data_IF_971128439726
#
_entry.id   IF_971128439726
#
_cell.length_a   1.000
_cell.length_b   1.000
_cell.length_c   1.000
_cell.angle_alpha   90.00
_cell.angle_beta   90.00
_cell.angle_gamma   90.00
#
_symmetry.space_group_name_H-M   'P 1'
#
loop_
_entity.id
_entity.type
_entity.pdbx_description
1 polymer ?
#
# COMPACT_ATOMS: atom_id res chain seq x y z
N UNK A 1 -63.57 8.42 16.68
CA UNK A 1 -64.26 6.61 17.80
C UNK A 1 -64.14 6.04 16.93
N UNK A 2 -62.78 5.29 16.42
CA UNK A 2 -62.77 3.89 15.45
C UNK A 2 -61.03 3.66 15.59
N UNK A 3 -60.99 2.51 15.05
CA UNK A 3 -59.77 1.83 15.94
C UNK A 3 -58.75 1.97 14.16
N UNK A 4 -57.30 1.80 14.69
CA UNK A 4 -56.26 0.58 14.62
C UNK A 4 -56.21 0.52 13.03
N UNK A 5 -55.07 0.68 12.13
CA UNK A 5 -53.81 -0.34 11.57
C UNK A 5 -52.52 0.68 11.82
N UNK A 6 -51.98 0.05 13.04
CA UNK A 6 -50.32 -0.61 13.10
C UNK A 6 -50.13 -0.96 11.83
N UNK A 7 -49.45 -0.88 10.61
CA UNK A 7 -48.26 -1.11 9.83
C UNK A 7 -47.03 -1.87 10.49
N UNK A 8 -47.23 -3.29 11.16
CA UNK A 8 -45.92 -3.80 11.60
C UNK A 8 -44.92 -4.04 10.24
N UNK A 9 -43.46 -2.79 10.42
CA UNK A 9 -42.32 -3.54 9.43
C UNK A 9 -41.13 -4.34 10.27
N UNK A 10 -40.98 -5.50 10.49
CA UNK A 10 -40.30 -6.33 11.17
C UNK A 10 -39.00 -5.52 10.67
N UNK A 11 -38.19 -5.53 11.99
CA UNK A 11 -36.73 -5.82 11.65
C UNK A 11 -36.47 -6.75 12.39
N UNK A 12 -36.00 -7.77 11.78
CA UNK A 12 -35.86 -9.12 12.35
C UNK A 12 -34.15 -8.34 12.67
N UNK A 13 -33.99 -8.11 13.54
CA UNK A 13 -32.64 -8.15 14.62
C UNK A 13 -31.63 -9.26 14.54
N UNK A 14 -30.40 -9.00 13.38
CA UNK A 14 -29.63 -9.96 13.72
C UNK A 14 -28.48 -10.72 14.57
N UNK A 15 -29.27 -10.75 15.39
CA UNK A 15 -28.85 -11.83 16.72
C UNK A 15 -26.89 -12.09 16.37
N UNK A 16 -26.13 -11.13 17.03
CA UNK A 16 -24.90 -11.41 16.45
C UNK A 16 -24.13 -11.81 17.70
N UNK A 17 -24.75 -13.34 17.83
CA UNK A 17 -24.44 -14.30 18.73
C UNK A 17 -24.47 -15.68 18.50
N UNK A 18 -23.59 -15.80 17.33
CA UNK A 18 -22.94 -17.22 17.43
C UNK A 18 -21.61 -16.79 16.30
N UNK A 19 -20.75 -16.96 16.81
CA UNK A 19 -19.23 -17.28 16.61
C UNK A 19 -18.10 -17.04 17.79
N UNK A 20 -17.91 -18.02 18.75
CA UNK A 20 -16.74 -17.53 19.61
C UNK A 20 -17.31 -18.65 20.49
N UNK A 21 -17.30 -19.75 20.37
CA UNK A 21 -17.61 -21.00 21.43
C UNK A 21 -16.23 -21.56 22.01
N UNK A 22 -16.15 -21.65 23.22
CA UNK A 22 -14.77 -22.08 23.87
C UNK A 22 -13.48 -21.50 23.61
N UNK A 23 -13.15 -20.59 24.41
CA UNK A 23 -12.50 -20.97 25.40
C UNK A 23 -12.31 -19.77 26.45
N UNK A 24 -12.79 -20.17 27.94
CA UNK A 24 -12.61 -19.66 28.92
C UNK A 24 -11.24 -18.96 29.43
N UNK A 25 -10.94 -17.78 29.97
CA UNK A 25 -10.29 -17.47 30.32
C UNK A 25 -10.30 -15.74 30.57
N UNK A 26 -9.73 -15.39 31.95
CA UNK A 26 -10.26 -13.92 32.55
C UNK A 26 -9.13 -12.81 31.72
N UNK A 27 -10.38 -11.81 32.01
CA UNK A 27 -10.09 -10.33 31.40
C UNK A 27 -8.79 -9.84 32.07
N UNK A 28 -8.01 -9.77 31.93
CA UNK A 28 -6.79 -9.06 32.72
C UNK A 28 -6.61 -7.64 32.09
N UNK A 29 -7.05 -6.53 32.88
CA UNK A 29 -6.57 -5.24 32.23
C UNK A 29 -5.45 -4.75 32.71
N UNK A 30 -4.76 -4.48 31.41
CA UNK A 30 -3.48 -4.09 31.93
C UNK A 30 -3.82 -2.27 31.88
N UNK A 31 -3.59 -1.70 33.12
CA UNK A 31 -2.94 -0.46 33.74
C UNK A 31 -1.80 -0.51 34.18
N UNK A 32 -1.34 0.43 33.33
CA UNK A 32 0.66 0.24 33.25
C UNK A 32 1.15 1.85 33.01
N UNK A 33 0.55 2.51 33.81
CA UNK A 33 1.16 4.11 33.70
C UNK A 33 2.99 3.28 34.41
N UNK A 34 3.83 4.05 33.23
CA UNK A 34 5.13 4.70 34.12
C UNK A 34 6.15 5.77 32.80
N UNK A 35 6.35 6.91 33.36
CA UNK A 35 6.76 8.13 33.17
C UNK A 35 8.20 8.06 33.79
N UNK A 36 9.16 9.21 32.90
CA UNK A 36 10.23 9.38 33.65
C UNK A 36 11.65 8.21 33.57
N UNK A 37 13.23 8.35 33.40
CA UNK A 37 13.48 9.86 32.58
C UNK A 37 15.34 9.27 32.61
N UNK A 38 15.92 9.71 31.88
CA UNK A 38 17.41 9.87 31.42
C UNK A 38 17.87 10.08 30.05
N UNK A 39 18.07 11.00 30.08
CA UNK A 39 19.24 11.76 28.98
C UNK A 39 20.63 11.77 29.14
N UNK A 40 21.75 10.90 28.39
CA UNK A 40 22.97 11.22 28.18
C UNK A 40 23.03 10.96 26.06
N UNK A 41 24.03 12.17 26.06
CA UNK A 41 24.21 12.20 24.32
C UNK A 41 25.20 11.08 24.01
N UNK A 42 25.29 10.60 22.91
CA UNK A 42 26.25 9.57 22.09
C UNK A 42 25.97 9.47 20.60
N UNK A 43 26.52 9.92 19.97
CA UNK A 43 26.24 10.09 18.24
C UNK A 43 26.68 8.38 17.75
N UNK A 44 25.50 8.02 16.84
CA UNK A 44 25.91 7.98 15.62
C UNK A 44 25.04 7.04 14.76
N UNK A 45 23.63 7.49 14.67
CA UNK A 45 22.34 7.12 14.08
C UNK A 45 23.01 6.06 12.21
N UNK A 46 22.98 4.74 12.87
CA UNK A 46 22.94 3.96 11.55
C UNK A 46 21.26 3.76 11.66
N UNK A 47 20.46 2.89 10.63
CA UNK A 47 19.34 2.98 10.14
C UNK A 47 18.59 2.16 11.54
N UNK A 48 17.70 2.73 12.40
CA UNK A 48 17.05 3.25 13.66
C UNK A 48 16.23 1.38 13.62
N UNK A 49 16.62 0.39 13.77
CA UNK A 49 16.60 -1.01 13.77
C UNK A 49 14.85 -0.70 14.38
N UNK A 50 13.60 -0.48 13.96
CA UNK A 50 11.93 -1.44 14.13
C UNK A 50 12.35 -2.21 15.62
N UNK A 51 11.84 -2.10 16.12
CA UNK A 51 11.72 -3.78 17.13
C UNK A 51 11.40 -5.08 16.40
N UNK A 52 12.64 -5.98 15.57
CA UNK A 52 12.07 -7.14 15.21
C UNK A 52 11.00 -7.62 16.04
N UNK A 53 9.93 -8.39 15.59
CA UNK A 53 9.07 -8.51 16.34
C UNK A 53 9.34 -10.35 17.61
N UNK A 54 10.46 -10.70 16.65
CA UNK A 54 11.19 -11.50 18.12
C UNK A 54 11.42 -11.82 19.23
N UNK A 55 11.94 -9.86 19.58
CA UNK A 55 11.45 -9.67 20.63
C UNK A 55 10.63 -9.75 21.46
N UNK A 56 9.41 -10.05 20.93
CA UNK A 56 7.63 -10.14 21.51
C UNK A 56 7.93 -11.80 21.98
N UNK A 57 9.16 -12.74 21.71
CA UNK A 57 8.13 -14.08 22.00
C UNK A 57 9.40 -15.12 21.93
N UNK A 58 10.27 -15.96 23.00
CA UNK A 58 10.98 -16.56 23.32
C UNK A 58 11.40 -17.67 21.41
N UNK A 59 10.09 -18.40 21.34
CA UNK A 59 9.66 -19.22 20.15
C UNK A 59 9.84 -18.50 18.75
N UNK A 60 9.83 -17.53 18.59
CA UNK A 60 10.55 -16.78 17.23
C UNK A 60 11.86 -15.79 17.31
N UNK A 61 12.38 -16.45 16.48
CA UNK A 61 13.95 -15.57 16.43
C UNK A 61 14.03 -15.21 15.47
N UNK A 62 13.19 -14.89 14.02
CA UNK A 62 13.51 -13.51 13.04
C UNK A 62 11.91 -13.61 12.28
N UNK A 63 11.66 -12.70 11.62
CA UNK A 63 10.42 -12.71 10.49
C UNK A 63 10.99 -11.91 9.79
N UNK A 64 11.22 -12.21 8.52
CA UNK A 64 12.05 -10.99 7.53
C UNK A 64 10.90 -11.23 6.39
N UNK A 65 11.12 -10.15 5.62
CA UNK A 65 10.09 -10.05 4.04
C UNK A 65 11.02 -10.05 2.79
N UNK A 66 10.97 -11.29 2.35
CA UNK A 66 11.77 -10.97 0.82
C UNK A 66 10.55 -10.83 0.10
N UNK A 67 11.35 -9.38 -1.06
CA UNK A 67 10.34 -8.62 -2.33
C UNK A 67 11.27 -9.51 -3.66
N UNK A 68 10.02 -10.25 -4.40
CA UNK A 68 10.42 -10.84 -5.44
C UNK A 68 10.07 -10.54 -6.43
N UNK A 69 10.84 -9.49 -7.47
CA UNK A 69 10.38 -8.93 -8.41
C UNK A 69 10.49 -9.72 -9.57
N UNK A 70 9.92 -9.48 -10.86
CA UNK A 70 9.57 -10.67 -12.23
C UNK A 70 8.24 -10.71 -12.75
N UNK A 71 8.16 -12.08 -13.29
CA UNK A 71 7.43 -12.59 -13.91
C UNK A 71 5.91 -13.00 -13.09
N UNK A 72 6.10 -13.11 -11.61
CA UNK A 72 5.31 -13.07 -10.79
C UNK A 72 5.61 -12.44 -9.38
N UNK A 73 5.10 -10.85 -9.53
CA UNK A 73 5.60 -10.17 -7.96
C UNK A 73 5.08 -10.44 -7.05
N UNK A 74 5.52 -10.49 -5.63
CA UNK A 74 5.48 -11.05 -4.58
C UNK A 74 6.12 -11.11 -3.36
N UNK A 75 5.76 -10.64 -2.29
CA UNK A 75 6.70 -10.41 -0.82
C UNK A 75 6.31 -11.99 -0.30
N UNK A 76 7.14 -12.22 0.15
CA UNK A 76 6.88 -13.36 1.08
C UNK A 76 8.24 -13.18 2.56
N UNK A 77 7.17 -13.76 3.48
CA UNK A 77 7.85 -14.23 4.48
C UNK A 77 8.23 -14.93 4.57
N UNK A 78 9.66 -14.71 5.88
CA UNK A 78 10.62 -16.37 6.17
C UNK A 78 10.49 -16.06 7.69
N UNK A 79 10.56 -17.06 8.58
CA UNK A 79 10.06 -17.12 9.62
C UNK A 79 11.39 -18.24 9.91
N UNK A 80 12.26 -18.20 11.09
CA UNK A 80 13.48 -19.03 11.79
C UNK A 80 12.72 -18.96 13.24
N UNK A 81 12.25 -20.22 13.91
CA UNK A 81 12.08 -20.59 15.09
C UNK A 81 12.97 -21.16 15.76
N UNK A 82 12.38 -20.75 17.38
CA UNK A 82 13.39 -21.73 18.24
C UNK A 82 13.70 -23.36 17.78
N UNK A 83 14.68 -23.70 18.16
CA UNK A 83 14.85 -25.06 18.19
C UNK A 83 14.23 -26.49 18.47
N UNK A 84 13.49 -25.57 20.30
CA UNK A 84 13.15 -26.40 20.69
C UNK A 84 11.82 -25.85 21.14
N UNK A 85 11.34 -24.70 20.02
CA UNK A 85 9.80 -24.32 19.88
C UNK A 85 8.10 -24.95 19.81
N UNK A 86 8.21 -26.57 18.93
CA UNK A 86 7.72 -27.45 18.84
C UNK A 86 6.15 -26.99 18.14
N UNK A 87 6.22 -26.09 17.57
CA UNK A 87 5.47 -25.33 16.97
C UNK A 87 5.16 -26.23 15.65
N UNK A 88 4.08 -26.10 15.37
CA UNK A 88 3.15 -26.87 13.69
C UNK A 88 2.35 -26.09 13.30
N UNK A 89 1.98 -25.00 12.92
CA UNK A 89 1.66 -23.99 12.37
C UNK A 89 1.91 -22.59 12.80
N UNK A 90 2.02 -21.80 11.30
CA UNK A 90 2.03 -20.28 11.83
C UNK A 90 1.00 -19.65 10.64
N UNK A 91 0.43 -18.78 11.22
CA UNK A 91 -0.37 -18.21 9.99
C UNK A 91 -0.12 -16.48 10.39
N UNK A 92 -0.40 -16.02 9.51
CA UNK A 92 -0.62 -14.49 9.21
C UNK A 92 -2.08 -13.77 9.04
N UNK A 93 -2.03 -12.98 10.25
CA UNK A 93 -3.66 -12.27 9.92
C UNK A 93 -3.47 -10.91 9.32
N UNK A 94 -3.61 -10.45 9.08
CA UNK A 94 -3.58 -8.80 8.37
C UNK A 94 -4.74 -7.70 8.91
N UNK A 95 -4.63 -6.52 9.22
CA UNK A 95 -5.49 -5.71 10.05
C UNK A 95 -6.45 -5.46 9.77
N UNK A 96 -6.97 -5.83 8.58
CA UNK A 96 -8.30 -6.79 8.86
C UNK A 96 -8.78 -7.90 9.32
N UNK A 97 -8.51 -8.12 10.05
CA UNK A 97 -8.60 -9.72 10.47
C UNK A 97 -8.58 -10.66 9.84
N UNK A 98 -7.95 -10.82 8.49
CA UNK A 98 -8.27 -11.81 7.58
C UNK A 98 -7.00 -12.52 7.48
N UNK A 99 -6.88 -13.97 7.81
CA UNK A 99 -6.16 -15.03 7.26
C UNK A 99 -5.26 -14.92 6.22
N UNK A 100 -4.33 -14.62 5.68
CA UNK A 100 -3.68 -14.11 4.75
C UNK A 100 -3.19 -15.40 4.17
N UNK A 101 -2.40 -16.23 5.18
CA UNK A 101 -2.15 -17.59 5.09
C UNK A 101 -1.21 -18.11 5.68
N UNK A 102 -0.77 -19.53 5.84
CA UNK A 102 -0.44 -20.34 6.51
C UNK A 102 0.47 -21.43 6.23
N UNK A 103 1.33 -21.62 7.18
CA UNK A 103 2.47 -22.80 6.57
C UNK A 103 1.87 -23.74 8.12
N UNK A 104 1.67 -25.10 7.61
CA UNK A 104 1.97 -26.36 8.75
C UNK A 104 3.07 -26.75 8.12
N UNK A 105 3.70 -27.09 9.81
CA UNK A 105 5.13 -27.58 9.63
C UNK A 105 5.52 -28.72 10.75
N UNK A 106 5.85 -29.32 10.74
CA UNK A 106 6.64 -30.31 11.43
C UNK A 106 7.46 -29.73 12.85
N UNK A 107 7.05 -30.26 13.96
CA UNK A 107 7.73 -29.83 15.03
C UNK A 107 9.09 -29.68 15.37
N UNK A 108 9.81 -30.34 14.14
CA UNK A 108 11.23 -30.27 14.12
C UNK A 108 11.66 -29.12 13.43
N UNK A 109 10.60 -28.89 12.45
CA UNK A 109 10.91 -27.83 11.86
C UNK A 109 10.83 -26.37 12.19
N UNK A 110 12.51 -25.94 12.11
CA UNK A 110 12.96 -24.28 12.56
C UNK A 110 12.67 -22.99 11.44
N UNK A 111 12.40 -23.82 10.12
CA UNK A 111 12.16 -22.63 9.24
C UNK A 111 11.39 -22.66 8.48
N UNK A 112 10.22 -21.99 8.73
CA UNK A 112 9.33 -21.75 7.17
C UNK A 112 9.09 -20.40 6.49
N UNK A 113 8.61 -20.45 5.55
CA UNK A 113 7.95 -19.42 4.47
C UNK A 113 6.58 -19.52 3.70
N UNK A 114 6.24 -18.71 3.74
CA UNK A 114 4.85 -18.26 3.05
C UNK A 114 4.54 -17.00 1.83
N UNK A 115 3.73 -16.87 1.17
CA UNK A 115 3.65 -16.33 0.20
C UNK A 115 2.79 -14.37 0.98
N UNK A 116 2.75 -13.11 1.50
CA UNK A 116 2.03 -13.01 2.28
C UNK A 116 1.80 -11.55 1.30
N UNK A 117 1.94 -11.12 0.08
CA UNK A 117 1.57 -10.37 -0.72
C UNK A 117 1.84 -10.53 -2.17
N UNK A 118 0.76 -10.96 -3.12
CA UNK A 118 0.94 -10.78 -4.89
C UNK A 118 0.68 -9.35 -4.91
N UNK A 119 1.37 -8.94 -6.32
CA UNK A 119 0.81 -8.02 -7.53
C UNK A 119 -1.09 -8.04 -7.41
N UNK A 120 -1.33 -9.63 -7.85
CA UNK A 120 -3.24 -9.71 -8.09
C UNK A 120 -4.39 -9.47 -6.76
N UNK A 121 -3.30 -10.11 -5.61
CA UNK A 121 -4.12 -9.88 -4.14
C UNK A 121 -4.89 -8.97 -3.97
N UNK A 122 -6.34 -9.36 -3.54
CA UNK A 122 -7.45 -8.38 -3.30
C UNK A 122 -6.46 -7.95 -1.64
N UNK A 123 -6.70 -6.65 -1.16
CA UNK A 123 -7.04 -5.96 0.25
C UNK A 123 -7.37 -7.36 1.06
N UNK A 124 -8.06 -8.39 1.12
CA UNK A 124 -8.31 -9.35 2.40
C UNK A 124 -7.59 -10.22 1.99
N UNK A 125 -6.80 -10.31 0.72
CA UNK A 125 -6.14 -11.84 0.50
C UNK A 125 -4.74 -12.01 1.33
N UNK A 126 -4.11 -10.55 1.27
CA UNK A 126 -2.56 -9.98 1.24
C UNK A 126 -2.27 -9.06 2.74
N UNK A 127 -1.38 -8.90 3.40
CA UNK A 127 -0.60 -8.12 4.61
C UNK A 127 -1.09 -6.65 4.19
N UNK A 128 -1.32 -6.16 5.43
CA UNK A 128 -2.05 -4.34 5.31
C UNK A 128 -0.95 -3.95 5.76
N UNK A 129 -1.05 -2.34 5.24
CA UNK A 129 -0.82 -1.43 5.54
C UNK A 129 -0.41 -1.52 7.35
N UNK A 130 0.31 -0.73 8.02
CA UNK A 130 0.48 -0.60 9.49
C UNK A 130 0.48 -2.00 10.46
N UNK A 131 -0.25 -2.56 10.79
CA UNK A 131 -0.32 -3.74 11.91
C UNK A 131 -1.31 -4.64 11.51
N UNK A 132 -0.29 -6.03 11.88
CA UNK A 132 -0.77 -7.38 11.26
C UNK A 132 -0.67 -8.46 12.67
N UNK A 133 -0.64 -9.12 12.62
CA UNK A 133 -0.73 -10.15 13.32
C UNK A 133 -0.10 -11.57 12.87
N UNK A 134 0.96 -11.99 13.78
CA UNK A 134 1.60 -13.56 13.16
C UNK A 134 0.90 -14.21 14.70
N UNK A 135 0.28 -15.55 14.07
CA UNK A 135 -0.53 -16.50 15.11
C UNK A 135 0.94 -18.12 14.96
N UNK A 136 1.40 -18.35 16.19
CA UNK A 136 1.87 -19.57 15.96
C UNK A 136 1.31 -20.60 16.63
N UNK A 137 1.21 -21.64 16.53
CA UNK A 137 0.79 -22.57 17.08
C UNK A 137 1.20 -24.30 17.13
N UNK A 138 1.00 -24.77 18.33
CA UNK A 138 2.05 -25.95 18.75
C UNK A 138 1.27 -26.38 20.15
N UNK A 139 1.73 -28.05 20.41
CA UNK A 139 0.97 -28.51 21.31
C UNK A 139 0.76 -28.00 22.34
N UNK A 140 1.32 -26.68 22.97
CA UNK A 140 1.04 -26.66 24.21
C UNK A 140 1.64 -24.84 24.04
N UNK A 141 1.75 -24.17 22.98
CA UNK A 141 1.99 -23.40 22.73
C UNK A 141 0.55 -22.44 21.43
N UNK A 142 0.48 -21.37 22.09
CA UNK A 142 -0.24 -20.05 21.37
C UNK A 142 0.04 -18.98 21.63
N UNK A 143 0.84 -18.22 20.42
CA UNK A 143 1.42 -16.68 20.89
C UNK A 143 0.81 -16.24 19.63
N UNK A 144 0.51 -14.93 19.89
CA UNK A 144 -0.18 -13.64 18.86
C UNK A 144 1.37 -13.11 19.09
N UNK A 145 1.88 -12.50 17.85
CA UNK A 145 3.05 -11.18 17.77
C UNK A 145 2.46 -10.73 16.81
N UNK A 146 2.18 -9.70 17.32
CA UNK A 146 2.01 -8.08 16.77
C UNK A 146 3.26 -7.64 15.57
N UNK A 147 2.92 -7.49 14.14
CA UNK A 147 3.92 -7.18 13.34
C UNK A 147 3.49 -6.29 12.36
N UNK A 148 4.81 -5.28 12.33
CA UNK A 148 4.04 -3.76 11.33
C UNK A 148 4.54 -4.56 9.95
N UNK A 149 3.69 -3.58 9.69
CA UNK A 149 4.37 -3.88 7.81
C UNK A 149 3.99 -2.13 6.94
N UNK A 150 4.85 -1.61 6.79
CA UNK A 150 4.67 -0.30 6.15
C UNK A 150 5.73 -0.20 4.93
N UNK A 151 5.63 0.77 4.01
CA UNK A 151 6.48 1.31 2.84
C UNK A 151 6.77 2.65 3.42
N UNK A 152 7.34 3.25 2.33
CA UNK A 152 7.48 4.62 2.26
C UNK A 152 7.88 4.74 0.76
N UNK A 153 7.40 5.20 -0.38
CA UNK A 153 6.93 5.85 -1.60
C UNK A 153 7.56 7.20 -1.47
N UNK A 154 8.33 8.04 -2.46
CA UNK A 154 8.55 9.15 -2.48
C UNK A 154 8.49 9.50 -3.78
N UNK A 155 8.03 10.55 -4.65
CA UNK A 155 7.79 11.06 -6.16
C UNK A 155 8.78 11.59 -6.33
N UNK A 156 10.24 11.41 -7.19
CA UNK A 156 11.40 12.15 -7.24
C UNK A 156 11.23 13.06 -8.67
N UNK A 157 10.39 12.71 -9.42
CA UNK A 157 10.34 13.08 -10.95
C UNK A 157 9.51 12.91 -11.79
N UNK A 158 8.65 13.42 -12.48
CA UNK A 158 7.36 12.91 -13.61
C UNK A 158 8.47 13.40 -15.25
N UNK A 159 8.25 12.15 -15.97
CA UNK A 159 9.22 12.02 -16.95
C UNK A 159 8.29 12.09 -17.94
N UNK A 160 8.48 12.92 -18.82
CA UNK A 160 7.95 12.87 -20.57
C UNK A 160 8.07 11.84 -21.39
N UNK A 161 7.13 11.50 -22.11
CA UNK A 161 7.24 11.05 -23.27
C UNK A 161 8.73 10.68 -23.95
N UNK A 162 9.64 11.90 -24.26
CA UNK A 162 10.34 12.13 -25.03
C UNK A 162 11.91 11.85 -23.80
N UNK A 163 11.49 12.13 -22.80
CA UNK A 163 12.39 12.41 -21.66
C UNK A 163 13.33 10.63 -21.10
N UNK A 164 12.88 9.50 -21.72
CA UNK A 164 13.17 8.24 -21.41
C UNK A 164 13.02 7.41 -21.91
N UNK A 165 13.95 6.51 -22.61
CA UNK A 165 14.19 5.65 -23.54
C UNK A 165 13.13 4.21 -23.15
N UNK A 166 13.63 4.35 -21.13
CA UNK A 166 12.42 3.11 -20.75
C UNK A 166 11.03 3.44 -21.10
N UNK A 167 10.49 3.83 -20.58
CA UNK A 167 9.42 4.41 -21.04
C UNK A 167 8.82 3.43 -22.09
N UNK A 168 7.26 2.77 -21.95
CA UNK A 168 6.62 1.64 -23.04
C UNK A 168 6.49 2.50 -24.44
N UNK A 169 6.61 1.88 -25.60
CA UNK A 169 6.39 2.12 -26.85
C UNK A 169 4.37 2.90 -26.38
N UNK A 170 3.78 3.67 -27.00
CA UNK A 170 2.40 4.16 -27.03
C UNK A 170 2.03 3.08 -27.68
N UNK A 171 0.65 2.58 -26.85
CA UNK A 171 -0.24 1.39 -27.14
C UNK A 171 -1.22 1.62 -28.21
N UNK A 172 -1.15 2.75 -28.65
CA UNK A 172 -2.01 3.10 -29.96
C UNK A 172 -1.31 4.70 -30.44
N UNK A 173 -1.81 4.79 -31.72
CA UNK A 173 -1.01 6.08 -32.25
C UNK A 173 -2.25 7.26 -31.48
N UNK A 174 -0.53 8.39 -31.36
CA UNK A 174 -1.40 9.71 -30.65
C UNK A 174 -1.58 9.48 -29.08
N UNK A 175 -0.88 8.30 -28.45
CA UNK A 175 -1.22 8.49 -27.01
C UNK A 175 0.16 7.82 -26.10
N UNK A 176 0.69 8.72 -25.61
CA UNK A 176 2.15 8.80 -25.36
C UNK A 176 1.94 8.66 -23.72
N UNK A 177 2.93 7.60 -23.08
CA UNK A 177 3.28 7.79 -21.52
C UNK A 177 3.03 8.66 -20.97
N UNK A 178 3.39 8.67 -19.55
CA UNK A 178 4.37 9.34 -19.13
C UNK A 178 5.04 8.66 -17.68
N UNK A 179 5.91 8.96 -17.40
CA UNK A 179 6.76 8.00 -16.20
C UNK A 179 6.83 9.09 -14.75
N UNK A 180 6.28 8.10 -13.84
CA UNK A 180 6.32 8.15 -12.20
C UNK A 180 7.76 8.14 -12.23
N UNK A 181 8.87 8.79 -11.38
CA UNK A 181 9.97 8.32 -11.17
C UNK A 181 9.83 8.29 -9.87
N UNK A 182 10.17 6.92 -8.90
CA UNK A 182 9.23 6.69 -7.62
C UNK A 182 10.45 5.91 -6.67
N UNK A 183 10.99 6.38 -5.34
CA UNK A 183 11.90 6.05 -4.85
C UNK A 183 11.07 5.63 -3.73
N UNK A 184 12.00 4.38 -3.31
CA UNK A 184 11.00 3.37 -1.79
C UNK A 184 12.05 3.58 -0.93
N UNK A 185 11.82 5.10 0.11
CA UNK A 185 12.67 4.94 1.41
C UNK A 185 12.28 3.92 2.27
N UNK A 186 11.34 3.47 2.25
CA UNK A 186 11.14 2.83 3.52
C UNK A 186 12.21 1.60 3.74
N UNK A 187 11.56 0.68 4.67
CA UNK A 187 12.11 -0.80 5.09
C UNK A 187 11.67 -2.03 4.23
N UNK A 188 10.33 -1.51 3.80
CA UNK A 188 9.55 -3.07 3.03
C UNK A 188 8.97 -2.22 1.80
N UNK A 189 9.09 -3.51 0.86
CA UNK A 189 8.63 -3.20 -0.73
C UNK A 189 7.12 -2.91 -0.84
N UNK A 190 7.07 -1.98 -1.91
CA UNK A 190 5.67 -1.71 -2.47
C UNK A 190 4.90 -2.23 -3.10
N UNK A 191 4.07 -2.12 -3.72
CA UNK A 191 3.21 -2.41 -4.50
C UNK A 191 2.12 -1.13 -5.36
N UNK A 192 3.25 -0.38 -5.97
CA UNK A 192 2.43 0.95 -6.77
C UNK A 192 1.34 0.25 -7.36
N UNK A 193 -0.07 0.76 -7.32
CA UNK A 193 -1.28 0.29 -7.83
C UNK A 193 -1.83 0.50 -9.19
N UNK A 194 -2.36 2.34 -8.88
CA UNK A 194 -2.51 3.14 -9.88
C UNK A 194 -2.33 4.16 -9.56
N UNK A 195 -2.68 4.86 -10.71
CA UNK A 195 -2.38 6.77 -10.61
C UNK A 195 -3.75 7.06 -11.04
N UNK A 196 -4.63 8.03 -10.35
CA UNK A 196 -5.83 8.61 -10.45
C UNK A 196 -5.42 9.83 -10.97
N UNK A 197 -5.97 10.40 -12.25
CA UNK A 197 -5.66 11.52 -12.54
C UNK A 197 -6.55 12.33 -12.73
N UNK A 198 -6.86 13.98 -11.92
CA UNK A 198 -8.23 14.53 -12.12
C UNK A 198 -7.45 15.69 -12.85
N UNK A 199 -8.86 16.22 -13.18
CA UNK A 199 -8.31 17.32 -15.06
C UNK A 199 -7.20 16.79 -15.50
N UNK A 200 -7.03 15.74 -15.91
CA UNK A 200 -5.82 15.44 -16.46
C UNK A 200 -5.83 15.66 -18.01
N UNK A 201 -4.93 15.34 -19.13
CA UNK A 201 -4.74 15.65 -20.37
C UNK A 201 -5.74 14.42 -21.27
N UNK A 202 -5.47 13.67 -20.85
CA UNK A 202 -6.52 12.26 -21.64
C UNK A 202 -8.18 12.35 -21.85
N UNK A 203 -8.49 13.27 -20.66
CA UNK A 203 -10.16 13.65 -20.17
C UNK A 203 -10.27 14.71 -20.79
N UNK A 204 -9.66 15.43 -21.64
CA UNK A 204 -10.57 16.74 -22.30
C UNK A 204 -11.47 16.23 -23.52
N UNK A 205 -11.43 15.04 -24.30
CA UNK A 205 -12.07 14.59 -24.93
C UNK A 205 -13.01 13.37 -24.35
N UNK A 206 -13.36 13.55 -23.28
CA UNK A 206 -14.24 12.60 -22.78
C UNK A 206 -14.84 13.26 -21.83
N UNK A 207 -15.94 12.84 -21.22
CA UNK A 207 -17.36 14.07 -20.70
C UNK A 207 -16.74 13.10 -19.15
N UNK A 208 -15.78 13.42 -18.48
CA UNK A 208 -15.45 12.65 -17.22
C UNK A 208 -14.11 13.53 -16.93
N UNK A 209 -14.42 13.71 -15.41
CA UNK A 209 -13.23 14.38 -14.99
C UNK A 209 -12.19 14.06 -14.14
N UNK A 210 -12.21 12.62 -14.05
CA UNK A 210 -11.31 11.99 -13.56
C UNK A 210 -10.98 10.76 -14.02
N UNK A 211 -10.07 10.14 -14.12
CA UNK A 211 -9.06 8.80 -14.93
C UNK A 211 -8.30 7.73 -13.70
N UNK A 212 -8.54 6.21 -14.15
CA UNK A 212 -7.67 5.74 -13.57
C UNK A 212 -6.58 4.79 -14.21
N UNK A 213 -5.40 4.99 -14.08
CA UNK A 213 -4.26 4.23 -14.73
C UNK A 213 -3.66 2.95 -13.59
N UNK A 214 -3.57 1.66 -14.06
CA UNK A 214 -3.15 0.69 -13.52
C UNK A 214 -1.84 0.75 -13.96
N UNK A 215 -1.56 0.58 -12.79
CA UNK A 215 0.41 0.22 -12.87
C UNK A 215 0.75 -1.35 -12.57
N UNK A 216 0.07 -1.48 -11.01
CA UNK A 216 0.86 -2.74 -10.59
C UNK A 216 2.06 -3.38 -11.22
N UNK A 217 3.08 -2.38 -10.30
CA UNK A 217 4.14 -2.59 -10.11
C UNK A 217 4.95 -2.77 -8.99
N UNK A 218 5.72 -3.92 -8.39
CA UNK A 218 6.57 -3.67 -7.13
C UNK A 218 7.72 -2.62 -7.39
N UNK A 219 7.94 -2.12 -5.83
CA UNK A 219 9.20 -1.06 -6.03
C UNK A 219 9.85 -1.83 -4.40
N UNK A 220 11.18 -2.05 -4.58
CA UNK A 220 11.88 -2.64 -3.88
C UNK A 220 12.35 -1.61 -2.38
N UNK A 221 12.40 -2.12 -1.54
CA UNK A 221 12.91 -1.25 -0.41
C UNK A 221 14.77 -0.90 -1.13
N UNK A 222 14.89 0.50 -1.11
CA UNK A 222 15.96 1.46 -0.92
C UNK A 222 16.54 1.57 -2.63
N UNK A 223 15.90 1.46 -3.89
CA UNK A 223 15.28 1.21 -5.23
C UNK A 223 14.48 2.34 -5.49
N UNK A 224 15.04 2.77 -6.84
CA UNK A 224 13.79 4.23 -7.66
C UNK A 224 14.05 3.26 -8.65
N UNK A 225 12.79 3.48 -9.51
CA UNK A 225 11.65 2.59 -9.86
C UNK A 225 11.15 3.58 -10.95
N UNK A 226 11.42 4.24 -12.31
CA UNK A 226 10.34 4.12 -13.21
C UNK A 226 8.81 3.57 -13.58
N UNK A 227 7.95 4.51 -13.35
CA UNK A 227 6.36 3.60 -13.46
C UNK A 227 6.01 4.63 -14.34
N UNK A 228 5.34 3.61 -15.50
CA UNK A 228 4.78 4.27 -16.26
C UNK A 228 3.05 4.27 -16.38
N UNK A 229 2.81 5.48 -16.75
CA UNK A 229 1.49 5.70 -16.83
C UNK A 229 1.02 5.63 -18.24
N UNK A 230 0.19 4.73 -18.78
CA UNK A 230 0.12 4.14 -19.90
C UNK A 230 -0.85 5.19 -20.72
N UNK A 231 -0.78 5.69 -21.89
CA UNK A 231 -1.55 5.85 -22.62
C UNK A 231 -2.30 7.56 -21.81
N UNK A 232 -1.58 8.22 -21.05
CA UNK A 232 -1.76 9.10 -20.02
C UNK A 232 -2.09 10.61 -21.00
N UNK A 233 -0.87 10.99 -22.28
CA UNK A 233 -0.63 12.04 -23.18
C UNK A 233 -1.86 11.63 -24.53
N UNK A 234 -2.95 11.66 -24.43
CA UNK A 234 -3.79 11.74 -25.52
C UNK A 234 -4.14 12.65 -26.42
N UNK A 235 -3.49 12.72 -27.69
CA UNK A 235 -3.35 13.64 -29.08
C UNK A 235 -5.12 13.90 -28.56
N UNK A 236 -5.31 15.48 -28.92
CA UNK A 236 -6.28 15.88 -29.07
C UNK A 236 -6.88 16.57 -30.54
N UNK A 237 -8.14 16.07 -30.85
CA UNK A 237 -7.69 16.90 -32.13
C UNK A 237 -8.58 18.67 -31.94
N UNK A 238 -7.46 19.10 -32.61
CA UNK A 238 -7.35 20.32 -32.12
C UNK A 238 -7.14 21.20 -31.19
N UNK A 239 -6.45 21.87 -30.67
CA UNK A 239 -5.79 23.26 -30.40
C UNK A 239 -6.34 24.37 -30.85
N UNK A 240 -6.94 25.25 -30.40
CA UNK A 240 -7.01 26.53 -31.57
C UNK A 240 -6.34 27.56 -31.25
N UNK A 241 -5.37 27.56 -29.78
CA UNK A 241 -4.25 28.35 -28.83
C UNK A 241 -3.20 27.78 -28.40
N UNK A 242 -2.24 27.85 -28.17
CA UNK A 242 -1.43 27.49 -27.37
C UNK A 242 -1.82 27.73 -25.67
N UNK A 243 -1.71 26.79 -24.75
CA UNK A 243 -2.39 26.86 -23.32
C UNK A 243 -1.59 26.11 -22.87
N UNK A 244 -1.53 26.12 -21.26
CA UNK A 244 -1.21 25.28 -20.20
C UNK A 244 -2.44 24.90 -19.33
N UNK A 245 -2.50 23.70 -18.53
CA UNK A 245 -3.10 23.19 -17.65
C UNK A 245 -2.86 22.66 -16.76
N UNK A 246 -3.07 22.65 -15.41
CA UNK A 246 -2.51 21.82 -14.56
C UNK A 246 -3.55 20.85 -14.57
N UNK A 247 -3.34 19.77 -13.85
CA UNK A 247 -3.80 18.22 -13.63
C UNK A 247 -3.12 17.85 -12.27
N UNK A 248 -4.08 17.06 -11.27
CA UNK A 248 -3.98 16.52 -10.10
C UNK A 248 -3.65 15.09 -10.20
N UNK A 249 -2.79 14.63 -9.62
CA UNK A 249 -2.39 12.98 -10.00
C UNK A 249 -2.36 12.40 -8.59
N UNK A 250 -2.52 11.44 -8.10
CA UNK A 250 -2.79 10.77 -7.17
C UNK A 250 -2.07 9.14 -7.22
N UNK A 251 -0.88 9.05 -7.36
CA UNK A 251 -0.35 7.75 -6.77
C UNK A 251 -1.37 6.80 -5.58
N UNK A 252 -1.41 6.08 -5.73
CA UNK A 252 -1.63 5.10 -4.84
C UNK A 252 -0.98 3.49 -4.45
N UNK A 253 -0.06 3.27 -3.27
CA UNK A 253 0.35 2.63 -3.09
C UNK A 253 -0.40 1.33 -2.74
N UNK A 254 -0.04 0.03 -2.09
CA UNK A 254 -0.62 -0.92 -1.30
C UNK A 254 -0.13 -0.75 0.38
N UNK A 255 1.09 -0.44 0.06
CA UNK A 255 2.08 -0.29 1.60
C UNK A 255 2.31 0.98 1.96
N UNK A 256 2.22 1.88 0.97
CA UNK A 256 2.65 3.56 1.79
C UNK A 256 1.37 4.31 1.50
N UNK A 257 1.68 5.37 1.83
CA UNK A 257 0.64 6.22 2.43
C UNK A 257 0.35 6.70 0.82
N UNK A 258 -0.78 7.01 -0.17
CA UNK A 258 -1.00 8.12 -1.40
C UNK A 258 -0.25 8.85 -1.31
N UNK A 259 0.62 9.53 -2.92
CA UNK A 259 1.90 10.67 -3.23
C UNK A 259 0.64 11.34 -3.84
N UNK A 260 0.26 12.38 -3.58
CA UNK A 260 -0.58 13.65 -4.42
C UNK A 260 0.39 14.86 -5.10
N UNK A 261 0.40 15.22 -6.33
CA UNK A 261 0.96 16.21 -6.69
C UNK A 261 0.09 16.52 -7.85
N UNK A 262 0.54 17.93 -7.99
CA UNK A 262 -0.12 18.81 -9.34
C UNK A 262 1.18 18.49 -10.43
N UNK A 263 0.88 18.38 -12.01
CA UNK A 263 1.46 18.88 -12.69
C UNK A 263 1.21 19.45 -13.80
N UNK A 264 2.02 20.58 -14.65
CA UNK A 264 1.20 20.95 -15.31
C UNK A 264 2.00 20.67 -16.74
N UNK A 265 0.77 20.73 -17.81
CA UNK A 265 0.66 20.58 -19.09
C UNK A 265 0.99 21.38 -20.03
N UNK A 266 1.85 21.56 -21.08
CA UNK A 266 1.81 22.51 -22.26
C UNK A 266 0.53 22.09 -23.74
N UNK A 267 -0.09 22.66 -23.87
CA UNK A 267 -0.75 22.18 -25.24
C UNK A 267 -0.24 23.43 -26.54
N UNK A 268 0.34 22.91 -27.58
CA UNK A 268 0.98 23.17 -28.71
C UNK A 268 -0.31 22.96 -29.44
N UNK A 269 -0.41 24.15 -30.86
CA UNK A 269 -0.81 23.97 -31.67
C UNK A 269 0.18 24.21 -32.79
N UNK A 270 0.29 22.48 -33.86
CA UNK A 270 0.71 22.37 -35.16
C UNK A 270 0.44 22.67 -35.98
N UNK A 271 -0.65 23.28 -36.60
CA UNK A 271 -1.44 24.08 -37.66
C UNK A 271 -2.28 23.08 -38.29
N UNK A 272 -2.31 21.49 -37.87
CA UNK A 272 -3.28 20.69 -38.53
C UNK A 272 -3.65 19.79 -37.87
N UNK A 273 -4.77 20.40 -37.47
CA UNK A 273 -5.68 18.83 -36.80
C UNK A 273 -5.22 18.13 -35.43
N UNK A 274 -4.50 18.67 -35.17
CA UNK A 274 -3.68 17.57 -33.73
C UNK A 274 -3.14 19.12 -32.41
N UNK A 275 -3.20 18.41 -31.40
CA UNK A 275 -2.61 19.69 -30.39
C UNK A 275 -1.24 18.31 -30.00
N UNK A 276 0.21 19.06 -30.05
CA UNK A 276 1.00 18.32 -29.40
C UNK A 276 0.69 18.83 -27.75
N UNK A 277 0.82 17.75 -26.68
CA UNK A 277 1.14 17.12 -25.75
C UNK A 277 2.43 17.00 -25.08
N UNK A 278 2.99 18.48 -24.05
CA UNK A 278 4.00 17.61 -23.33
C UNK A 278 3.61 18.17 -21.78
N UNK A 279 5.04 17.43 -21.12
CA UNK A 279 5.17 17.91 -19.87
C UNK A 279 5.75 19.99 -20.19
N UNK A 280 5.12 20.81 -18.85
CA UNK A 280 5.74 22.10 -18.71
C UNK A 280 5.80 22.07 -16.92
N UNK A 281 7.14 22.55 -16.89
CA UNK A 281 7.62 22.51 -15.68
C UNK A 281 7.90 21.74 -14.51
N UNK A 282 8.19 21.53 -13.18
CA UNK A 282 8.33 20.26 -12.33
C UNK A 282 7.15 20.33 -11.52
N UNK A 283 6.98 18.91 -11.34
CA UNK A 283 5.62 18.86 -10.31
C UNK A 283 5.74 19.05 -8.92
N UNK A 284 4.35 19.49 -8.36
CA UNK A 284 4.66 19.96 -7.23
C UNK A 284 3.44 18.81 -6.38
N UNK A 285 4.57 18.18 -5.50
CA UNK A 285 4.04 18.08 -4.57
C UNK A 285 2.82 18.66 -3.38
N UNK A 286 1.23 18.06 -3.43
CA UNK A 286 0.54 18.62 -2.42
C UNK A 286 0.66 17.87 -1.16
N UNK A 287 1.47 19.13 -0.08
CA UNK A 287 1.81 18.80 0.86
C UNK A 287 -0.06 18.62 2.12
N UNK A 288 0.49 17.31 2.63
CA UNK A 288 -0.19 16.92 3.67
C UNK A 288 -0.78 18.08 4.81
N UNK A 289 -1.75 18.35 4.99
CA UNK A 289 -2.20 19.80 6.03
C UNK A 289 -1.94 18.27 7.12
N UNK A 290 -1.23 18.52 8.07
CA UNK A 290 -1.59 17.38 9.13
C UNK A 290 -3.12 18.13 9.93
N UNK A 291 -3.88 17.25 10.08
CA UNK A 291 -5.17 17.86 10.53
C UNK A 291 -4.29 17.23 12.65
N UNK A 292 -4.06 17.83 13.08
CA UNK A 292 -3.65 17.63 14.38
C UNK A 292 -5.30 17.78 15.62
N UNK A 293 -5.28 16.39 15.80
CA UNK A 293 -6.40 16.17 16.72
C UNK A 293 -5.82 17.40 18.01
N UNK A 294 -6.91 18.73 17.90
CA UNK A 294 -6.70 18.90 19.40
C UNK A 294 -8.02 18.05 20.16
N UNK A 295 -6.68 18.06 21.22
CA UNK A 295 -7.68 17.57 22.39
C UNK A 295 -7.87 18.31 23.48
N UNK A 296 -9.11 18.53 23.09
CA UNK A 296 -9.95 18.98 24.47
C UNK A 296 -9.93 18.12 25.81
#
# INVERSE_FOLDING_TARGET
MTDETSQSTESSCIDRRTLLGAMGGGLAALAGCSNIGGSSNGTAAGPTATQSPSSKSDVLKSLTFEPKAGVSPQVTAHFKLAEDSMITRIALINGMGNEVNQALISARETVASFVVARLTDEPSERITQGQNTLVLIGEQTEVEIPVTYSASLELRDVIGPDDSTELPPPERDGRRPIGLLVENTGQHADIARQVISKDGPHLEAFDSKTSDYTIDMMVKPGSTKLLPVRTYLAEIFGCPENHTREATLTLKPAFSEPITFTQTFSYSSDGENSCELSLNGEQSIVERTKTGTQTE
#
